data_IF_073628971110
#
_entry.id   IF_073628971110
#
_cell.length_a   1.000
_cell.length_b   1.000
_cell.length_c   1.000
_cell.angle_alpha   90.00
_cell.angle_beta   90.00
_cell.angle_gamma   90.00
#
_symmetry.space_group_name_H-M   'P 1'
#
loop_
_entity.id
_entity.type
_entity.pdbx_description
1 polymer ?
#
# COMPACT_ATOMS: atom_id res chain seq x y z
N UNK A 1 28.80 -11.54 3.85
CA UNK A 1 27.61 -10.49 3.84
C UNK A 1 26.85 -11.83 2.98
N UNK A 2 25.46 -11.54 3.15
CA UNK A 2 24.70 -12.30 2.46
C UNK A 2 24.10 -11.60 1.18
N UNK A 3 24.24 -11.99 0.17
CA UNK A 3 23.70 -11.28 -1.28
C UNK A 3 22.49 -11.49 -1.38
N UNK A 4 21.89 -9.98 -1.63
CA UNK A 4 20.31 -9.89 -1.19
C UNK A 4 19.73 -11.01 -2.51
N UNK A 5 18.50 -11.71 -2.52
CA UNK A 5 17.87 -12.16 -3.36
C UNK A 5 18.32 -11.41 -4.63
N UNK A 6 17.70 -12.14 -6.44
CA UNK A 6 17.83 -11.76 -7.17
C UNK A 6 16.84 -10.79 -7.51
N UNK A 7 16.58 -9.42 -8.05
CA UNK A 7 15.65 -8.80 -8.05
C UNK A 7 14.14 -9.48 -8.61
N UNK A 8 13.30 -10.11 -7.64
CA UNK A 8 12.02 -10.27 -8.14
C UNK A 8 11.30 -9.60 -9.20
N UNK A 9 10.58 -9.95 -9.93
CA UNK A 9 9.65 -8.97 -10.80
C UNK A 9 8.83 -7.99 -9.98
N UNK A 10 9.01 -6.56 -10.19
CA UNK A 10 8.22 -5.89 -9.69
C UNK A 10 6.64 -6.40 -9.58
N UNK A 11 5.90 -6.83 -10.24
CA UNK A 11 4.74 -7.35 -10.21
C UNK A 11 4.54 -8.82 -9.24
N UNK A 12 5.78 -9.45 -9.26
CA UNK A 12 5.61 -10.63 -8.03
C UNK A 12 5.64 -10.26 -6.94
N UNK A 13 6.68 -9.16 -6.74
CA UNK A 13 6.60 -8.44 -5.11
C UNK A 13 5.31 -7.87 -5.03
N UNK A 14 4.54 -7.20 -5.92
CA UNK A 14 3.66 -6.64 -6.05
C UNK A 14 2.24 -7.82 -5.80
N UNK A 15 2.66 -8.70 -6.28
CA UNK A 15 1.20 -9.80 -5.85
C UNK A 15 1.59 -10.56 -4.39
N UNK A 16 2.83 -11.03 -4.31
CA UNK A 16 3.15 -11.41 -2.86
C UNK A 16 2.55 -10.41 -1.57
N UNK A 17 2.60 -9.03 -1.79
CA UNK A 17 2.48 -7.76 -0.86
C UNK A 17 1.20 -7.78 -0.37
N UNK A 18 0.20 -7.54 -1.92
CA UNK A 18 -1.24 -8.01 -1.68
C UNK A 18 -2.13 -9.11 -1.65
N UNK A 19 -1.04 -10.13 -1.63
CA UNK A 19 -1.56 -11.34 -1.07
C UNK A 19 -1.03 -11.51 0.94
N UNK A 20 -0.41 -10.75 1.63
CA UNK A 20 -0.09 -10.78 2.65
C UNK A 20 -1.12 -9.88 3.35
N UNK A 21 -1.46 -8.88 2.69
CA UNK A 21 -2.70 -8.20 3.28
C UNK A 21 -4.35 -8.36 2.24
N UNK A 22 -4.50 -9.10 1.92
CA UNK A 22 -5.41 -9.49 1.41
C UNK A 22 -6.28 -10.32 2.75
N UNK A 23 -5.46 -10.51 3.77
CA UNK A 23 -6.21 -11.06 5.07
C UNK A 23 -7.39 -10.00 5.39
N UNK A 24 -8.46 -10.31 5.35
CA UNK A 24 -9.81 -8.77 5.33
C UNK A 24 -10.33 -9.05 7.11
N UNK A 25 -10.12 -7.98 7.80
CA UNK A 25 -10.70 -8.26 9.00
C UNK A 25 -12.49 -8.39 8.93
N UNK A 26 -12.54 -9.00 9.96
CA UNK A 26 -14.18 -8.93 10.05
C UNK A 26 -15.18 -7.92 10.16
N UNK A 27 -14.69 -7.13 10.35
CA UNK A 27 -15.23 -5.26 10.30
C UNK A 27 -15.14 -4.81 8.60
N UNK A 28 -14.11 -5.51 7.93
CA UNK A 28 -14.25 -5.00 6.78
C UNK A 28 -15.00 -5.62 5.71
N UNK A 29 -15.27 -6.82 6.10
CA UNK A 29 -16.31 -7.71 5.83
C UNK A 29 -17.65 -7.69 5.72
N UNK A 30 -18.10 -6.90 7.13
CA UNK A 30 -19.06 -6.78 7.40
C UNK A 30 -19.50 -5.44 6.47
N UNK A 31 -18.25 -4.71 6.37
CA UNK A 31 -18.84 -3.15 5.70
C UNK A 31 -18.71 -3.54 4.09
N UNK A 32 -18.78 -4.49 3.67
CA UNK A 32 -18.70 -5.01 1.85
C UNK A 32 -17.44 -5.30 1.12
N UNK A 33 -16.52 -5.49 1.92
CA UNK A 33 -15.20 -5.77 1.54
C UNK A 33 -15.03 -7.37 0.64
N UNK A 34 -16.00 -7.43 -0.56
CA UNK A 34 -16.22 -8.21 -1.36
C UNK A 34 -15.23 -8.71 -2.30
N UNK A 35 -13.94 -8.13 -2.21
CA UNK A 35 -12.65 -8.95 -3.17
C UNK A 35 -11.61 -7.92 -2.52
N UNK A 36 -11.00 -8.98 -1.05
CA UNK A 36 -9.94 -7.98 -0.15
C UNK A 36 -8.72 -8.06 -1.18
N UNK A 37 -8.49 -8.88 -1.81
CA UNK A 37 -7.25 -9.12 -3.12
C UNK A 37 -7.26 -7.95 -3.95
N UNK A 38 -8.02 -7.26 -4.53
CA UNK A 38 -8.28 -5.95 -5.42
C UNK A 38 -7.99 -5.39 -4.16
N UNK A 39 -8.83 -5.27 -3.08
CA UNK A 39 -9.09 -3.68 -1.87
C UNK A 39 -7.52 -3.73 -1.66
N UNK A 40 -6.59 -4.86 -1.26
CA UNK A 40 -5.11 -5.10 -1.22
C UNK A 40 -4.46 -4.23 -1.52
N UNK A 41 -4.62 -4.52 -3.32
CA UNK A 41 -3.71 -3.94 -4.65
C UNK A 41 -4.05 -2.63 -4.81
N UNK A 42 -5.12 -2.28 -4.54
CA UNK A 42 -5.54 -0.51 -4.38
C UNK A 42 -4.98 0.30 -3.60
N UNK A 43 -5.35 -0.41 -1.82
CA UNK A 43 -4.24 0.35 -0.81
C UNK A 43 -2.59 0.43 -0.83
N UNK A 44 -2.12 -0.74 -1.78
CA UNK A 44 -0.61 -0.63 -1.95
C UNK A 44 -0.21 0.10 -2.99
N UNK A 45 -1.67 0.39 -3.73
CA UNK A 45 -0.76 1.32 -5.19
C UNK A 45 -0.74 2.82 -4.69
N UNK A 46 -1.69 2.95 -3.88
CA UNK A 46 -2.24 4.54 -3.12
C UNK A 46 -1.07 4.58 -1.96
N UNK A 47 -1.08 3.47 -1.38
CA UNK A 47 0.69 3.49 -0.44
C UNK A 47 1.82 4.40 -1.22
N UNK A 48 2.32 3.24 -2.23
CA UNK A 48 3.82 3.96 -2.73
C UNK A 48 3.88 5.29 -3.39
N UNK A 49 2.33 5.57 -4.54
CA UNK A 49 2.31 6.56 -4.58
C UNK A 49 2.39 8.29 -3.98
N UNK A 50 2.12 7.56 -2.26
CA UNK A 50 2.12 8.77 -1.18
C UNK A 50 3.78 8.53 -1.18
N UNK A 51 4.52 7.37 -1.09
CA UNK A 51 5.77 7.27 -0.87
C UNK A 51 6.77 8.21 -1.87
N UNK A 52 6.21 8.00 -3.11
CA UNK A 52 6.68 9.06 -4.31
C UNK A 52 6.97 9.93 -3.89
N UNK A 53 5.55 10.93 -3.68
CA UNK A 53 5.79 12.02 -3.23
C UNK A 53 5.46 12.31 -1.88
N UNK A 54 5.95 12.35 -0.64
CA UNK A 54 5.71 12.80 0.73
C UNK A 54 4.89 13.98 0.51
N UNK A 55 5.92 14.85 0.13
CA UNK A 55 5.60 16.59 0.27
C UNK A 55 4.58 17.25 -0.16
N UNK A 56 4.06 16.62 -1.50
CA UNK A 56 2.32 16.63 -1.88
C UNK A 56 1.92 16.09 -1.07
N UNK A 57 1.46 14.65 -1.00
CA UNK A 57 0.89 14.18 0.68
C UNK A 57 0.84 15.24 2.02
N UNK A 58 1.80 15.83 2.53
CA UNK A 58 2.07 16.68 3.32
C UNK A 58 1.27 18.24 3.29
N UNK A 59 1.74 18.57 1.87
CA UNK A 59 0.50 19.45 1.66
C UNK A 59 -0.75 19.77 1.39
N UNK A 60 -1.29 18.53 0.81
CA UNK A 60 -2.59 18.43 1.00
C UNK A 60 -3.56 18.42 2.08
N UNK A 61 -2.44 17.76 3.21
CA UNK A 61 -2.77 17.47 4.66
C UNK A 61 -3.13 18.78 5.58
N UNK A 62 -4.38 18.94 5.97
CA UNK A 62 -4.97 19.94 7.21
C UNK A 62 -4.31 19.47 8.57
N UNK A 63 -3.78 18.28 8.65
CA UNK A 63 -3.38 17.79 9.63
C UNK A 63 -1.98 18.15 10.63
N UNK A 64 -1.06 18.35 8.89
CA UNK A 64 0.21 18.61 9.18
C UNK A 64 0.79 19.54 8.79
N UNK A 65 0.55 21.18 9.31
CA UNK A 65 1.20 21.98 8.54
C UNK A 65 2.40 21.93 8.24
N UNK A 66 2.68 22.04 6.71
CA UNK A 66 4.52 22.54 5.32
C UNK A 66 4.68 23.34 6.48
N UNK A 67 6.11 22.96 6.94
CA UNK A 67 7.26 23.67 7.15
C UNK A 67 7.00 25.26 6.08
N UNK A 68 7.13 26.13 6.73
CA UNK A 68 7.20 27.81 6.21
C UNK A 68 8.67 28.09 5.80
#
# INVERSE_FOLDING_TARGET
MSTPPPPTDPADRDEERAASRADSVPEETEAGADDPRRQAEAVLADSDERLEDPSGTRNESTQTPGEE
#
